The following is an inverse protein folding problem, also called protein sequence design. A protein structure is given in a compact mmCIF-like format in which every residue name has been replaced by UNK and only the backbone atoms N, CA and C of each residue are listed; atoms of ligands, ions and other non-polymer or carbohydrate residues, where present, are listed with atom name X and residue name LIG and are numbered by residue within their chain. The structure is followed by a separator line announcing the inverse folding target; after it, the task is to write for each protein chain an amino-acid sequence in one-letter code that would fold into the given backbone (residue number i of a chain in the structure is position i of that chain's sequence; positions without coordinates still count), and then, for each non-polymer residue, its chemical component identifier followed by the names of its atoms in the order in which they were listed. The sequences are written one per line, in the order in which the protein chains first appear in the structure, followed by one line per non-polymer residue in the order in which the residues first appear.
data_IF_211328729393
#
_entry.id   IF_211328729393
#
_cell.length_a   1.000
_cell.length_b   1.000
_cell.length_c   1.000
_cell.angle_alpha   90.00
_cell.angle_beta   90.00
_cell.angle_gamma   90.00
#
_symmetry.space_group_name_H-M   'P 1'
#
loop_
_entity.id
_entity.type
_entity.pdbx_description
1 polymer ?
#
# COMPACT_ATOMS: atom_id res chain seq x y z
N UNK A 1 -9.65 63.68 -28.45
CA UNK A 1 -7.93 64.31 -28.21
C UNK A 1 -7.79 64.62 -26.75
N UNK A 2 -6.66 64.06 -26.55
CA UNK A 2 -5.73 64.27 -25.12
C UNK A 2 -6.25 64.96 -24.63
N UNK A 3 -5.05 65.13 -23.16
CA UNK A 3 -4.35 64.13 -22.81
C UNK A 3 -4.07 64.60 -21.29
N UNK A 4 -3.37 63.73 -20.54
CA UNK A 4 -2.28 63.62 -19.56
C UNK A 4 -2.36 64.91 -18.51
N UNK A 5 -1.94 65.41 -17.22
CA UNK A 5 -1.17 64.20 -16.32
C UNK A 5 -0.89 64.27 -15.38
N UNK A 6 -0.38 63.59 -14.01
CA UNK A 6 0.68 63.47 -13.22
C UNK A 6 -0.10 64.39 -11.97
N UNK A 7 0.51 64.00 -9.91
CA UNK A 7 1.14 63.14 -9.76
C UNK A 7 0.52 63.08 -8.10
N UNK A 8 1.34 62.01 -7.25
CA UNK A 8 1.29 62.20 -5.77
C UNK A 8 0.87 60.68 -5.33
N UNK A 9 1.79 60.14 -4.20
CA UNK A 9 3.12 59.74 -3.99
C UNK A 9 2.72 60.17 -2.05
N UNK A 10 3.18 58.93 -1.60
CA UNK A 10 3.54 58.76 0.07
C UNK A 10 2.58 57.45 0.68
N UNK A 11 2.90 56.54 1.44
CA UNK A 11 3.81 56.16 2.22
C UNK A 11 4.14 54.77 2.08
N UNK A 12 4.95 53.96 1.96
CA UNK A 12 6.33 53.99 2.83
C UNK A 12 5.76 53.35 3.88
N UNK A 13 6.09 51.46 3.74
CA UNK A 13 6.19 50.92 5.01
C UNK A 13 7.42 50.04 5.06
N UNK A 14 8.93 50.57 5.63
CA UNK A 14 9.92 49.99 5.52
C UNK A 14 10.02 49.14 6.66
N UNK A 15 10.39 47.86 7.07
CA UNK A 15 11.62 46.97 7.72
C UNK A 15 11.71 45.49 7.29
N UNK A 16 12.39 45.30 6.32
CA UNK A 16 14.11 45.08 6.54
C UNK A 16 15.00 43.79 6.69
N UNK A 17 15.08 42.99 5.81
CA UNK A 17 15.49 42.06 4.94
C UNK A 17 17.58 42.20 5.76
N UNK A 18 17.23 41.24 6.74
CA UNK A 18 19.22 41.03 6.94
C UNK A 18 19.88 39.46 7.15
N UNK A 19 20.90 39.20 5.99
CA UNK A 19 21.20 38.13 6.01
C UNK A 19 22.74 38.58 5.84
N UNK A 20 23.95 37.74 6.03
CA UNK A 20 24.59 36.94 6.94
C UNK A 20 25.76 37.26 7.71
N UNK A 21 26.69 36.10 8.03
CA UNK A 21 27.58 35.71 7.40
C UNK A 21 28.12 34.21 7.89
N UNK A 22 28.67 33.55 7.40
CA UNK A 22 28.52 31.74 7.59
C UNK A 22 30.15 31.23 8.41
N UNK A 23 30.03 30.49 8.73
CA UNK A 23 31.38 29.59 9.08
C UNK A 23 31.02 27.78 10.02
N UNK A 24 31.11 27.02 8.90
CA UNK A 24 32.04 26.09 8.90
C UNK A 24 32.36 25.82 11.02
N UNK A 25 32.05 23.93 11.11
CA UNK A 25 32.28 22.97 11.47
C UNK A 25 32.30 23.43 13.23
N UNK A 26 31.76 22.40 13.51
CA UNK A 26 32.16 21.08 14.36
C UNK A 26 31.72 20.33 14.94
N UNK A 27 31.53 18.90 15.12
CA UNK A 27 31.44 17.83 15.07
C UNK A 27 30.95 17.53 16.93
N UNK A 28 29.61 17.13 17.06
CA UNK A 28 29.37 16.62 18.25
C UNK A 28 28.26 15.63 18.24
N UNK A 29 28.99 14.66 17.66
CA UNK A 29 27.90 13.24 17.87
C UNK A 29 27.37 12.80 19.11
N UNK A 30 25.97 12.95 19.13
CA UNK A 30 24.85 11.83 19.74
C UNK A 30 25.11 10.87 19.49
N UNK A 31 25.47 9.64 19.33
CA UNK A 31 25.44 8.67 19.57
C UNK A 31 23.93 8.07 20.22
N UNK A 32 22.99 7.85 19.82
CA UNK A 32 21.69 7.04 20.00
C UNK A 32 21.50 6.21 18.55
N UNK A 33 21.30 4.91 19.19
CA UNK A 33 20.32 3.63 18.38
C UNK A 33 20.91 3.52 17.04
N UNK A 34 21.34 2.71 16.39
CA UNK A 34 21.86 1.46 15.42
C UNK A 34 20.14 0.94 15.04
N UNK A 35 18.80 1.09 14.41
CA UNK A 35 18.05 0.55 14.12
C UNK A 35 16.85 1.18 13.14
N UNK A 36 17.60 2.34 12.61
CA UNK A 36 17.03 3.27 11.59
C UNK A 36 16.49 2.91 9.98
N UNK A 37 17.35 1.87 9.60
CA UNK A 37 17.19 1.32 8.22
C UNK A 37 15.66 0.65 7.98
N UNK A 38 14.40 0.57 8.56
CA UNK A 38 13.51 0.01 8.35
C UNK A 38 11.94 1.20 7.98
N UNK A 39 12.28 2.41 9.03
CA UNK A 39 11.38 3.17 8.80
C UNK A 39 11.83 4.42 7.95
N UNK A 40 12.02 4.70 7.02
CA UNK A 40 12.59 5.36 5.61
C UNK A 40 12.20 4.59 4.71
N UNK A 41 12.34 3.05 4.48
CA UNK A 41 11.55 2.25 3.53
C UNK A 41 10.16 1.83 3.64
N UNK A 42 9.67 2.08 4.45
CA UNK A 42 8.78 2.25 5.11
C UNK A 42 7.42 3.59 4.46
N UNK A 43 8.82 4.71 5.03
CA UNK A 43 7.88 6.01 5.26
C UNK A 43 7.97 6.09 3.46
N UNK A 44 8.57 5.72 2.70
CA UNK A 44 8.60 6.54 1.01
C UNK A 44 7.81 5.18 0.30
N UNK A 45 7.66 4.08 0.65
CA UNK A 45 6.94 3.24 0.51
C UNK A 45 5.48 3.86 0.17
N UNK A 46 5.28 3.74 1.61
CA UNK A 46 3.63 4.10 2.07
C UNK A 46 2.93 5.41 0.99
N UNK A 47 4.05 6.34 1.42
CA UNK A 47 3.83 7.73 0.72
C UNK A 47 3.52 7.47 -1.00
N UNK A 48 4.24 6.72 -1.37
CA UNK A 48 4.34 6.13 -2.73
C UNK A 48 2.72 5.76 -3.30
N UNK A 49 2.59 4.87 -1.81
CA UNK A 49 1.16 3.83 -2.31
C UNK A 49 -0.13 4.38 -2.43
N UNK A 50 -0.07 5.73 -1.04
CA UNK A 50 -0.92 6.52 -0.75
C UNK A 50 -1.18 7.55 -2.01
N UNK A 51 -0.28 8.00 -2.68
CA UNK A 51 -0.17 9.24 -3.76
C UNK A 51 -0.45 8.09 -5.23
N UNK A 52 -0.12 6.94 -5.35
CA UNK A 52 -0.59 6.80 -6.87
C UNK A 52 -2.42 5.89 -6.39
N UNK A 53 -2.00 5.25 -5.18
CA UNK A 53 -3.82 4.46 -5.69
C UNK A 53 -4.54 4.39 -4.00
N UNK A 54 -4.14 5.95 -3.49
CA UNK A 54 -4.98 6.25 -2.78
C UNK A 54 -6.14 6.98 -2.97
N UNK A 55 -7.53 7.60 -2.17
CA UNK A 55 -8.90 7.83 -2.14
C UNK A 55 -8.65 8.66 -3.66
N UNK A 56 -7.37 9.79 -3.79
CA UNK A 56 -7.56 10.36 -5.00
C UNK A 56 -6.88 10.13 -6.20
N UNK A 57 -6.63 8.82 -6.53
CA UNK A 57 -6.33 7.83 -7.62
C UNK A 57 -7.27 7.43 -8.20
N UNK A 58 -7.40 7.11 -9.21
CA UNK A 58 -8.69 6.60 -10.23
C UNK A 58 -8.57 5.17 -10.71
N UNK A 59 -8.20 4.43 -9.84
CA UNK A 59 -7.73 3.39 -9.49
C UNK A 59 -8.46 2.43 -9.05
N UNK A 60 -8.66 0.75 -9.37
CA UNK A 60 -9.27 -0.13 -8.87
C UNK A 60 -8.94 -0.91 -7.21
N UNK A 61 -8.25 -0.08 -6.72
CA UNK A 61 -7.68 -0.67 -5.24
C UNK A 61 -8.47 0.05 -4.14
N UNK A 62 -8.50 -0.57 -3.12
CA UNK A 62 -9.65 -0.41 -1.76
C UNK A 62 -8.75 0.06 -1.02
N UNK A 63 -8.71 1.53 -0.64
CA UNK A 63 -8.44 2.22 0.56
C UNK A 63 -9.25 1.95 1.61
N UNK A 64 -8.71 2.66 3.37
CA UNK A 64 -9.52 2.11 3.91
C UNK A 64 -10.59 2.77 3.90
N UNK A 65 -11.22 3.97 3.61
CA UNK A 65 -12.70 4.20 3.34
C UNK A 65 -13.28 3.86 2.29
N UNK A 66 -12.56 3.53 1.39
CA UNK A 66 -13.71 2.53 0.21
C UNK A 66 -14.11 1.51 1.31
N UNK A 67 -13.04 0.76 1.75
CA UNK A 67 -13.31 -0.70 2.57
C UNK A 67 -14.37 -0.47 3.72
N UNK A 68 -14.19 0.68 4.25
CA UNK A 68 -15.56 0.60 5.60
C UNK A 68 -17.16 1.15 4.28
N UNK A 69 -16.90 1.31 3.28
CA UNK A 69 -18.06 2.28 2.59
C UNK A 69 -18.58 0.43 1.69
N UNK A 70 -17.33 -0.50 1.39
CA UNK A 70 -18.11 -1.77 1.23
C UNK A 70 -18.72 -2.12 2.41
N UNK A 71 -18.26 -2.48 3.74
CA UNK A 71 -18.75 -2.75 4.73
C UNK A 71 -20.27 -2.64 4.83
N UNK A 72 -20.20 -0.82 5.20
CA UNK A 72 -21.47 -0.30 5.01
C UNK A 72 -22.69 -0.71 3.50
N UNK A 73 -22.27 -0.89 2.50
CA UNK A 73 -22.87 -1.13 1.54
C UNK A 73 -23.20 -2.64 1.63
N UNK A 74 -22.52 -3.89 2.60
CA UNK A 74 -23.35 -5.50 2.48
C UNK A 74 -24.24 -5.42 4.04
N UNK A 75 -23.80 -4.49 4.56
CA UNK A 75 -24.52 -4.58 6.06
C UNK A 75 -26.37 -3.68 5.83
N UNK A 76 -25.97 -2.45 5.39
CA UNK A 76 -27.49 -1.82 4.87
C UNK A 76 -28.00 -2.32 4.16
N UNK A 77 -27.47 -3.29 2.84
CA UNK A 77 -28.47 -3.59 1.66
C UNK A 77 -29.21 -4.33 1.88
N UNK A 78 -29.24 -5.48 3.14
CA UNK A 78 -30.54 -6.41 3.54
C UNK A 78 -31.56 -5.68 4.09
N UNK A 79 -31.43 -4.22 4.42
CA UNK A 79 -32.89 -3.76 4.69
C UNK A 79 -33.53 -2.66 4.03
N UNK A 80 -33.01 -2.33 3.01
CA UNK A 80 -33.83 -1.59 1.81
C UNK A 80 -35.05 -2.67 1.25
N UNK A 81 -34.55 -3.73 1.46
CA UNK A 81 -35.47 -4.10 0.57
C UNK A 81 -36.88 -4.72 1.54
N UNK A 82 -36.69 -4.85 2.76
CA UNK A 82 -38.04 -5.17 3.70
C UNK A 82 -38.09 -3.55 4.53
N UNK A 83 -39.17 -3.32 3.81
CA UNK A 83 -40.39 -2.49 4.03
C UNK A 83 -39.85 -1.19 5.35
N UNK A 84 -40.11 -0.11 5.05
CA UNK A 84 -40.82 0.62 5.64
C UNK A 84 -41.90 -0.19 6.72
N UNK A 85 -41.76 0.52 8.21
CA UNK A 85 -42.34 0.35 9.48
C UNK A 85 -41.81 0.22 10.76
N UNK A 86 -41.94 1.54 11.50
CA UNK A 86 -41.63 1.62 12.59
C UNK A 86 -40.51 1.56 13.74
N UNK A 87 -40.02 2.11 13.52
CA UNK A 87 -39.04 2.87 14.88
C UNK A 87 -37.93 3.91 14.78
N UNK A 88 -38.32 5.46 14.96
CA UNK A 88 -37.53 6.31 15.30
C UNK A 88 -37.07 6.56 16.72
N UNK A 89 -36.15 6.96 17.10
CA UNK A 89 -35.17 7.16 18.38
C UNK A 89 -34.65 5.91 18.68
N UNK A 90 -33.54 5.44 19.04
CA UNK A 90 -32.69 5.69 20.33
C UNK A 90 -31.16 4.81 20.42
N UNK A 91 -30.59 4.87 18.93
CA UNK A 91 -29.45 4.91 18.86
C UNK A 91 -28.56 5.69 18.34
N UNK A 92 -28.71 6.94 18.96
CA UNK A 92 -27.93 8.08 18.39
C UNK A 92 -26.34 7.60 18.85
N UNK A 93 -25.82 7.70 18.42
CA UNK A 93 -23.83 7.76 17.27
C UNK A 93 -23.44 7.64 15.98
N UNK A 94 -23.72 8.39 15.22
CA UNK A 94 -22.84 8.63 14.05
C UNK A 94 -23.31 7.30 12.84
N UNK A 95 -24.38 7.40 12.54
CA UNK A 95 -25.05 7.10 11.20
C UNK A 95 -25.00 8.84 10.12
N UNK A 96 -24.15 8.67 9.45
CA UNK A 96 -23.82 9.88 8.45
C UNK A 96 -24.52 8.94 7.47
N UNK A 97 -26.15 10.11 7.19
CA UNK A 97 -26.85 9.46 5.85
C UNK A 97 -25.91 9.49 4.79
N UNK A 98 -24.90 8.94 4.52
CA UNK A 98 -24.53 8.60 3.46
C UNK A 98 -24.79 8.00 1.94
N UNK A 99 -25.09 8.77 1.32
CA UNK A 99 -26.29 7.83 0.36
C UNK A 99 -25.05 7.67 -0.37
N UNK A 100 -25.07 6.32 -0.66
CA UNK A 100 -24.28 5.35 -1.01
C UNK A 100 -24.99 5.47 -2.91
N UNK A 101 -23.95 5.71 -3.83
CA UNK A 101 -24.23 5.69 -4.63
C UNK A 101 -24.51 4.51 -5.91
N UNK A 102 -25.46 4.33 -6.63
CA UNK A 102 -26.00 3.42 -7.86
C UNK A 102 -24.80 2.41 -7.95
N UNK A 103 -23.96 3.43 -9.07
CA UNK A 103 -22.54 2.75 -9.25
C UNK A 103 -21.56 2.40 -8.58
N UNK A 104 -21.42 2.55 -7.41
CA UNK A 104 -20.48 1.93 -6.04
C UNK A 104 -21.74 0.80 -5.65
N UNK A 105 -22.96 0.70 -5.54
CA UNK A 105 -23.67 -0.39 -5.27
C UNK A 105 -23.55 -1.65 -6.17
N UNK A 106 -23.56 -1.11 -7.47
CA UNK A 106 -23.72 -2.42 -8.36
C UNK A 106 -21.64 -3.05 -8.70
N UNK A 107 -21.03 -1.80 -8.35
CA UNK A 107 -19.56 -2.57 -8.34
C UNK A 107 -19.54 -3.06 -7.26
N UNK A 108 -19.70 -3.18 -6.15
CA UNK A 108 -19.74 -3.82 -4.59
C UNK A 108 -20.23 -5.33 -5.54
N UNK A 109 -21.54 -5.38 -5.61
CA UNK A 109 -22.53 -6.55 -6.34
C UNK A 109 -21.49 -7.28 -7.08
N UNK A 110 -21.36 -6.48 -8.28
CA UNK A 110 -20.54 -7.49 -9.21
C UNK A 110 -18.95 -7.82 -9.18
N UNK A 111 -18.34 -7.31 -7.71
CA UNK A 111 -16.98 -7.66 -7.36
C UNK A 111 -17.38 -9.11 -6.08
N UNK A 112 -18.52 -9.31 -5.85
CA UNK A 112 -19.23 -10.13 -4.80
C UNK A 112 -18.51 -10.45 -3.32
N UNK A 113 -18.21 -9.32 -2.82
CA UNK A 113 -18.23 -8.64 -1.78
C UNK A 113 -18.47 -9.68 -0.82
N UNK A 114 -17.76 -10.08 0.33
CA UNK A 114 -18.62 -10.43 1.62
C UNK A 114 -17.67 -10.66 2.36
N UNK A 115 -18.58 -10.31 3.83
CA UNK A 115 -18.12 -10.22 4.78
C UNK A 115 -17.74 -11.35 6.08
N UNK A 116 -16.68 -11.40 6.19
CA UNK A 116 -16.25 -12.76 7.16
C UNK A 116 -15.83 -12.08 8.49
N UNK A 117 -15.31 -12.82 9.94
CA UNK A 117 -14.98 -12.76 10.78
C UNK A 117 -13.56 -12.90 10.63
N UNK A 118 -12.10 -12.31 11.01
CA UNK A 118 -11.08 -12.25 11.54
C UNK A 118 -11.03 -13.75 12.74
N UNK A 119 -10.27 -14.95 12.10
CA UNK A 119 -10.55 -15.71 13.22
C UNK A 119 -9.03 -15.64 13.86
N UNK A 120 -8.82 -14.24 14.49
CA UNK A 120 -7.69 -14.17 15.35
C UNK A 120 -8.42 -13.61 16.60
N UNK A 121 -8.12 -14.67 17.87
CA UNK A 121 -8.35 -14.31 19.05
C UNK A 121 -8.91 -12.77 19.56
N UNK A 122 -10.38 -12.85 19.72
CA UNK A 122 -11.08 -11.91 20.41
C UNK A 122 -11.30 -10.36 19.55
N UNK A 123 -10.68 -10.57 18.47
CA UNK A 123 -11.14 -8.83 17.87
C UNK A 123 -12.08 -9.54 16.53
N UNK A 124 -13.09 -9.20 17.16
CA UNK A 124 -14.46 -9.63 16.00
C UNK A 124 -14.48 -8.44 14.71
N UNK A 125 -13.46 -7.94 14.64
CA UNK A 125 -13.24 -7.41 13.62
C UNK A 125 -13.54 -7.60 11.79
N UNK A 126 -14.32 -7.34 10.99
CA UNK A 126 -14.99 -7.74 9.74
C UNK A 126 -13.92 -7.74 8.94
N UNK A 127 -13.96 -8.73 8.32
CA UNK A 127 -12.49 -8.91 7.12
C UNK A 127 -13.19 -9.10 6.08
N UNK A 128 -13.07 -8.19 4.57
CA UNK A 128 -13.53 -8.31 3.17
C UNK A 128 -12.94 -9.60 2.51
N UNK A 129 -13.77 -10.34 1.82
CA UNK A 129 -13.41 -11.75 0.64
C UNK A 129 -13.91 -11.02 -0.29
N UNK A 130 -13.01 -11.70 -1.65
CA UNK A 130 -14.11 -11.90 -2.93
C UNK A 130 -13.85 -12.97 -3.32
N UNK A 131 -14.82 -13.83 -4.14
CA UNK A 131 -14.34 -14.99 -4.72
C UNK A 131 -13.48 -15.07 -6.06
N UNK A 132 -12.85 -15.91 -6.08
CA UNK A 132 -11.47 -16.57 -7.09
C UNK A 132 -12.38 -17.10 -7.99
N UNK A 133 -12.95 -16.03 -9.00
CA UNK A 133 -13.91 -17.19 -10.28
C UNK A 133 -12.66 -18.35 -10.79
N UNK A 134 -12.56 -19.29 -10.32
CA UNK A 134 -12.11 -19.60 -10.41
C UNK A 134 -12.66 -20.82 -12.21
N UNK A 135 -12.62 -20.71 -13.13
CA UNK A 135 -13.41 -21.07 -14.46
C UNK A 135 -14.29 -22.62 -14.07
N UNK A 136 -15.62 -22.69 -13.23
CA UNK A 136 -16.09 -23.98 -13.38
C UNK A 136 -16.03 -24.70 -14.23
N UNK A 137 -15.13 -25.68 -14.52
CA UNK A 137 -15.28 -27.15 -15.15
C UNK A 137 -16.87 -27.53 -14.48
N UNK A 138 -17.79 -28.14 -15.47
CA UNK A 138 -19.08 -28.32 -15.03
C UNK A 138 -19.79 -29.12 -13.68
N UNK A 139 -20.68 -28.31 -13.14
CA UNK A 139 -21.96 -29.46 -12.86
C UNK A 139 -21.47 -30.21 -11.52
N UNK A 140 -20.53 -29.98 -10.33
CA UNK A 140 -21.24 -30.99 -9.20
C UNK A 140 -21.36 -29.47 -7.82
N UNK A 141 -22.27 -30.26 -7.23
CA UNK A 141 -22.85 -28.79 -5.86
C UNK A 141 -21.61 -29.14 -4.91
N UNK A 142 -20.74 -28.09 -4.64
CA UNK A 142 -20.65 -28.27 -2.99
C UNK A 142 -18.51 -27.52 -3.65
N UNK A 143 -18.48 -27.43 -4.55
CA UNK A 143 -16.77 -26.54 -4.29
C UNK A 143 -16.80 -25.35 -3.36
N UNK A 144 -16.13 -25.72 -2.26
CA UNK A 144 -15.58 -24.27 -1.47
C UNK A 144 -15.14 -23.15 -2.37
N UNK A 145 -15.85 -22.13 -2.66
CA UNK A 145 -15.13 -21.24 -3.31
C UNK A 145 -14.29 -20.88 -3.01
N UNK A 146 -13.14 -20.64 -3.05
CA UNK A 146 -12.07 -20.09 -2.49
C UNK A 146 -12.14 -18.62 -2.23
N UNK A 147 -11.98 -18.02 -1.81
CA UNK A 147 -11.76 -16.30 -1.33
C UNK A 147 -10.61 -16.01 -1.05
N UNK A 148 -9.94 -14.44 -1.59
CA UNK A 148 -9.43 -13.90 -1.26
C UNK A 148 -9.65 -12.61 -0.47
N UNK A 149 -8.71 -12.52 0.42
CA UNK A 149 -9.08 -11.33 1.69
C UNK A 149 -8.78 -9.87 0.65
N UNK A 150 -9.74 -8.84 0.71
CA UNK A 150 -9.31 -7.37 -0.13
C UNK A 150 -8.12 -7.07 0.98
N UNK A 151 -7.12 -6.78 -0.24
CA UNK A 151 -5.88 -5.43 0.44
C UNK A 151 -6.25 -4.49 0.47
N UNK A 152 -5.83 -3.69 1.48
CA UNK A 152 -6.12 -2.41 1.86
C UNK A 152 -4.90 -1.35 1.25
N UNK A 153 -4.68 -0.08 0.73
CA UNK A 153 -3.61 0.00 0.40
C UNK A 153 -2.86 0.94 1.11
N UNK A 154 -3.36 1.03 2.66
CA UNK A 154 -3.24 1.49 3.32
C UNK A 154 -1.68 0.49 4.65
N UNK A 155 -2.54 -0.91 4.40
CA UNK A 155 -1.74 -2.42 4.70
C UNK A 155 -1.14 -2.66 3.21
N UNK A 156 -0.88 -2.03 2.30
CA UNK A 156 -0.14 -2.75 1.63
C UNK A 156 1.35 -3.59 2.10
N UNK A 157 2.14 -2.04 2.58
CA UNK A 157 3.47 -2.29 3.41
C UNK A 157 3.28 -3.85 4.21
N UNK A 158 2.49 -3.84 5.31
CA UNK A 158 2.24 -5.00 6.17
C UNK A 158 2.11 -5.96 5.80
N UNK A 159 1.26 -6.43 4.75
CA UNK A 159 0.92 -7.50 3.79
C UNK A 159 2.09 -7.80 3.17
N UNK A 160 2.91 -7.17 2.33
CA UNK A 160 3.94 -8.00 1.53
C UNK A 160 5.13 -7.97 2.18
N UNK A 161 5.44 -7.36 3.64
CA UNK A 161 6.18 -7.37 4.44
C UNK A 161 6.08 -8.73 5.53
N UNK A 162 4.76 -9.06 5.84
CA UNK A 162 4.40 -10.26 6.63
C UNK A 162 4.82 -11.61 5.49
N UNK A 163 4.13 -11.58 4.03
CA UNK A 163 4.53 -12.25 3.18
C UNK A 163 5.84 -12.59 2.45
N UNK A 164 6.54 -11.59 2.89
CA UNK A 164 8.10 -11.42 2.45
C UNK A 164 9.12 -11.75 3.15
N UNK A 165 8.93 -11.61 4.52
CA UNK A 165 9.83 -11.79 5.94
C UNK A 165 9.48 -13.14 6.74
N UNK A 166 9.66 -14.14 6.31
CA UNK A 166 8.91 -14.95 7.13
C UNK A 166 10.11 -14.85 8.88
N UNK A 167 8.87 -14.87 9.54
CA UNK A 167 9.18 -14.89 11.05
C UNK A 167 9.09 -16.39 11.51
N UNK A 168 10.62 -16.86 11.53
CA UNK A 168 11.00 -17.58 12.38
C UNK A 168 10.55 -17.73 14.00
N UNK A 169 9.95 -19.14 14.44
CA UNK A 169 9.22 -18.90 15.25
C UNK A 169 10.81 -18.92 16.68
N UNK A 170 11.59 -18.97 16.42
CA UNK A 170 13.47 -19.01 17.24
C UNK A 170 13.21 -17.86 17.16
N UNK A 171 13.58 -17.07 18.54
CA UNK A 171 13.74 -15.74 18.35
C UNK A 171 15.49 -15.32 18.21
N UNK A 172 15.96 -16.29 18.29
CA UNK A 172 17.53 -16.87 17.76
C UNK A 172 17.94 -16.50 16.63
N UNK A 173 17.30 -16.69 15.27
CA UNK A 173 17.49 -16.77 14.46
C UNK A 173 16.97 -15.66 12.73
N UNK A 174 18.20 -14.38 12.67
CA UNK A 174 17.42 -13.88 11.95
C UNK A 174 16.50 -13.63 10.87
N UNK A 175 15.72 -13.22 10.63
CA UNK A 175 14.38 -13.63 9.73
C UNK A 175 14.68 -13.69 8.24
N UNK A 176 14.17 -14.80 7.60
CA UNK A 176 14.01 -15.21 6.41
C UNK A 176 13.74 -15.05 5.48
N UNK A 177 14.40 -14.06 4.70
CA UNK A 177 13.59 -13.44 3.56
C UNK A 177 13.18 -14.40 2.45
N UNK A 178 11.85 -14.65 2.34
CA UNK A 178 11.31 -15.23 1.36
C UNK A 178 12.21 -14.79 -0.39
N UNK A 179 12.32 -15.80 -1.21
CA UNK A 179 12.18 -15.23 -2.58
C UNK A 179 11.02 -14.55 -2.85
N UNK A 180 11.92 -13.77 -4.21
CA UNK A 180 10.76 -12.78 -5.17
C UNK A 180 9.76 -13.77 -5.48
N UNK A 181 9.34 -14.80 -6.21
CA UNK A 181 8.89 -15.51 -6.27
C UNK A 181 8.06 -16.24 -5.71
N UNK A 182 8.23 -17.09 -4.49
CA UNK A 182 7.88 -17.46 -3.54
C UNK A 182 6.54 -15.78 -3.33
N UNK A 183 7.22 -15.00 -3.06
CA UNK A 183 6.16 -13.89 -2.52
C UNK A 183 5.22 -13.53 -3.16
N UNK A 184 5.60 -13.26 -4.46
CA UNK A 184 4.56 -12.98 -5.69
C UNK A 184 3.69 -13.80 -5.38
N UNK A 185 3.60 -15.08 -5.35
CA UNK A 185 2.89 -16.80 -5.47
C UNK A 185 1.67 -16.62 -3.91
N UNK A 186 2.67 -16.09 -2.98
CA UNK A 186 1.74 -16.12 -1.64
C UNK A 186 0.79 -14.90 -1.68
N UNK A 187 1.01 -13.80 -2.01
CA UNK A 187 0.06 -12.91 -2.11
C UNK A 187 -0.89 -13.09 -3.12
N UNK A 188 -0.46 -13.01 -4.46
CA UNK A 188 -1.32 -13.62 -5.19
C UNK A 188 -2.65 -14.46 -5.14
N UNK A 189 -1.98 -15.86 -4.39
CA UNK A 189 -3.16 -16.70 -3.78
C UNK A 189 -3.86 -16.03 -2.46
N UNK A 190 -3.43 -15.14 -1.50
CA UNK A 190 -3.97 -15.11 -0.52
C UNK A 190 -5.03 -13.72 -0.86
N UNK A 191 -4.36 -12.84 -1.33
CA UNK A 191 -5.02 -11.26 -1.45
C UNK A 191 -6.01 -10.97 -2.72
N UNK A 192 -6.61 -9.88 -3.16
CA UNK A 192 -6.81 -9.71 -3.89
C UNK A 192 -6.93 -7.48 -3.71
N UNK A 193 -6.61 -7.14 -5.10
CA UNK A 193 -6.84 -5.85 -5.00
C UNK A 193 -5.60 -4.88 -4.52
N UNK A 194 -4.31 -6.40 -4.80
CA UNK A 194 -3.02 -5.73 -4.10
C UNK A 194 -2.38 -5.94 -5.65
N UNK A 195 -1.95 -4.18 -6.11
CA UNK A 195 -1.18 -4.81 -7.77
C UNK A 195 0.16 -5.16 -7.31
N UNK A 196 0.24 -5.46 -8.98
CA UNK A 196 1.96 -6.34 -8.70
C UNK A 196 2.69 -5.27 -8.85
N UNK A 197 2.96 -3.71 -9.35
CA UNK A 197 3.85 -2.99 -8.89
C UNK A 197 4.14 -2.52 -7.77
N UNK A 198 3.02 -2.39 -7.02
CA UNK A 198 3.38 -2.68 -5.34
C UNK A 198 4.18 -3.15 -4.52
N UNK A 199 4.12 -4.38 -4.81
CA UNK A 199 5.01 -5.66 -4.75
C UNK A 199 6.57 -5.78 -5.12
N UNK A 200 6.16 -5.78 -6.86
CA UNK A 200 7.60 -5.26 -7.00
C UNK A 200 8.34 -4.17 -6.70
N UNK A 201 8.23 -3.22 -6.57
CA UNK A 201 8.42 -2.08 -6.00
C UNK A 201 8.63 -1.94 -4.11
N UNK A 202 8.29 -2.49 -3.78
CA UNK A 202 8.72 -3.11 -2.26
C UNK A 202 9.93 -4.36 -2.29
N UNK A 203 9.92 -5.26 -3.27
CA UNK A 203 10.95 -6.62 -3.52
C UNK A 203 12.49 -5.56 -3.72
N UNK A 204 12.09 -4.61 -4.31
CA UNK A 204 12.91 -3.64 -5.14
C UNK A 204 13.94 -2.94 -4.03
N UNK A 205 13.31 -2.75 -3.29
CA UNK A 205 13.61 -1.63 -1.91
C UNK A 205 14.23 -2.55 -0.96
N UNK A 206 13.52 -3.52 -0.90
CA UNK A 206 14.51 -4.47 0.32
C UNK A 206 15.87 -4.47 -0.04
N UNK A 207 16.34 -3.92 0.92
CA UNK A 207 18.07 -4.01 0.93
C UNK A 207 18.69 -5.35 0.94
N UNK A 208 18.39 -6.21 2.12
CA UNK A 208 18.86 -7.81 1.98
C UNK A 208 18.56 -8.29 1.16
N UNK A 209 17.80 -8.44 0.40
CA UNK A 209 17.23 -9.13 -0.92
C UNK A 209 18.03 -8.76 -2.19
N UNK A 210 18.56 -6.99 -2.38
CA UNK A 210 19.21 -6.33 -3.04
C UNK A 210 20.77 -6.89 -3.32
N UNK A 211 21.41 -6.98 -1.98
CA UNK A 211 22.44 -7.03 -1.55
C UNK A 211 23.36 -8.98 -2.07
N UNK A 212 21.94 -9.71 -2.47
CA UNK A 212 21.88 -10.96 -2.80
C UNK A 212 21.86 -10.66 -4.29
N UNK A 213 21.38 -9.78 -4.92
CA UNK A 213 20.91 -10.23 -6.26
C UNK A 213 22.49 -9.37 -6.93
N UNK A 214 23.02 -8.41 -6.27
CA UNK A 214 24.17 -8.01 -7.48
C UNK A 214 25.46 -9.13 -7.02
N UNK A 215 25.39 -9.62 -6.27
CA UNK A 215 26.72 -10.84 -5.73
C UNK A 215 26.56 -11.99 -6.64
N UNK A 216 25.43 -12.19 -7.65
CA UNK A 216 25.75 -13.26 -8.59
C UNK A 216 25.62 -12.96 -10.09
N UNK A 217 26.07 -11.78 -10.47
CA UNK A 217 26.50 -11.45 -11.64
C UNK A 217 27.71 -10.81 -12.04
N UNK A 218 28.88 -11.40 -10.73
CA UNK A 218 30.07 -11.03 -10.97
C UNK A 218 30.98 -12.62 -11.41
N UNK A 219 31.12 -13.25 -12.07
CA UNK A 219 31.45 -14.02 -12.42
C UNK A 219 32.80 -14.19 -13.51
N UNK A 220 33.53 -13.62 -13.06
CA UNK A 220 34.76 -13.41 -14.28
C UNK A 220 34.61 -13.29 -15.31
N UNK A 221 34.85 -11.72 -15.86
CA UNK A 221 35.29 -11.81 -17.41
C UNK A 221 36.71 -12.21 -17.38
N UNK A 222 37.19 -13.66 -17.74
CA UNK A 222 38.27 -13.90 -18.43
C UNK A 222 38.64 -13.85 -19.67
N UNK A 223 38.98 -12.41 -20.21
CA UNK A 223 39.54 -12.28 -21.54
C UNK A 223 40.77 -11.28 -21.68
N UNK A 224 41.84 -12.03 -22.45
CA UNK A 224 42.80 -12.49 -23.18
C UNK A 224 43.52 -13.26 -22.47
N UNK A 225 44.33 -14.64 -22.94
CA UNK A 225 45.32 -14.82 -22.86
C UNK A 225 46.43 -14.69 -23.86
N UNK A 226 47.64 -13.78 -23.93
CA UNK A 226 48.51 -13.77 -24.55
C UNK A 226 49.14 -14.65 -25.34
N UNK A 227 49.16 -15.42 -26.01
CA UNK A 227 49.84 -16.83 -26.41
C UNK A 227 50.90 -16.38 -27.43
N UNK A 228 52.13 -16.97 -26.91
CA UNK A 228 53.50 -16.37 -27.50
C UNK A 228 53.43 -17.06 -29.04
N UNK A 229 54.12 -16.22 -29.91
CA UNK A 229 55.22 -16.61 -30.45
C UNK A 229 55.86 -17.90 -31.09
N UNK A 230 55.92 -18.74 -31.64
CA UNK A 230 56.11 -19.96 -31.97
C UNK A 230 57.02 -19.74 -33.53
N UNK A 231 58.54 -19.46 -33.49
CA UNK A 231 58.90 -19.96 -34.89
C UNK A 231 59.24 -21.68 -35.69
N UNK A 232 58.41 -21.62 -36.66
CA UNK A 232 59.09 -21.90 -38.07
C UNK A 232 58.70 -21.36 -39.14
#
# INVERSE_FOLDING_TARGET
MSSRKVNGMGDICQQQQQHPPGNIHDDRLTATDAAGGGSDVYGEFQHWCLRTYGDSGKTKTVTRRKYNKILQTLLHGDEENNNNVFQKEKITTTTNNNHINAKFKFWVKSKGFQVGTAERDGDDAPVLYVPIKTACVDGVSGGEQSLKRVAVVEDFFDIIYAMHVEMTPDPSKAPKHAGQKKTYKAIAETYAFLPREAVTRFLMSCGECQKRMHVSTGQEFKGPRPSLQLDQ
#
